data_IF_288205335235
#
_entry.id   IF_288205335235
#
_cell.length_a   1.000
_cell.length_b   1.000
_cell.length_c   1.000
_cell.angle_alpha   90.00
_cell.angle_beta   90.00
_cell.angle_gamma   90.00
#
_symmetry.space_group_name_H-M   'P 1'
#
loop_
_entity.id
_entity.type
_entity.pdbx_description
1 polymer ?
#
# COMPACT_ATOMS: atom_id res chain seq x y z
N UNK A 1 2.85 -12.73 -8.62
CA UNK A 1 2.21 -11.49 -8.93
C UNK A 1 1.49 -10.89 -7.61
N UNK A 2 0.97 -9.78 -6.74
CA UNK A 2 0.42 -9.34 -6.05
C UNK A 2 0.05 -7.93 -6.74
N UNK A 3 -0.90 -7.55 -5.53
CA UNK A 3 -1.72 -6.52 -5.37
C UNK A 3 -0.46 -5.61 -4.39
N UNK A 4 0.09 -4.07 -4.71
CA UNK A 4 0.64 -3.24 -3.68
C UNK A 4 -0.04 -2.21 -3.22
N UNK A 5 -0.43 -2.09 -1.94
CA UNK A 5 -0.82 -1.17 -1.21
C UNK A 5 -0.42 -0.36 -0.27
N UNK A 6 -0.39 1.12 -0.16
CA UNK A 6 -0.01 1.80 1.07
C UNK A 6 -1.01 1.92 1.93
N UNK A 7 -1.23 1.43 3.53
CA UNK A 7 -2.40 1.67 4.70
C UNK A 7 -1.43 2.78 4.70
N UNK A 8 -2.44 3.99 5.03
CA UNK A 8 -2.52 5.27 6.09
C UNK A 8 -3.09 5.59 7.48
N UNK A 9 -4.06 4.03 7.45
CA UNK A 9 -4.45 3.96 8.85
C UNK A 9 -4.04 2.84 9.80
N UNK A 10 -2.90 2.36 9.04
CA UNK A 10 -2.47 0.86 9.95
C UNK A 10 -3.47 -0.32 9.98
N UNK A 11 -5.02 -0.18 9.26
CA UNK A 11 -5.40 -0.80 8.97
C UNK A 11 -5.10 -1.83 7.49
N UNK A 12 -5.49 -3.24 7.40
CA UNK A 12 -5.19 -3.58 6.02
C UNK A 12 -6.35 -5.05 6.19
N UNK A 13 -6.16 -5.38 5.13
CA UNK A 13 -7.35 -6.30 4.48
C UNK A 13 -6.78 -7.62 5.02
N UNK A 14 -8.24 -7.91 6.32
CA UNK A 14 -7.58 -9.31 6.58
C UNK A 14 -8.17 -10.40 5.70
N UNK A 15 -7.41 -11.35 5.61
CA UNK A 15 -7.54 -12.91 4.47
C UNK A 15 -7.30 -12.47 2.81
N UNK A 16 -6.97 -11.51 2.09
CA UNK A 16 -6.19 -11.23 1.80
C UNK A 16 -4.71 -11.06 1.20
N UNK A 17 -4.09 -10.09 2.42
CA UNK A 17 -2.72 -9.64 2.64
C UNK A 17 -2.34 -10.85 3.00
N UNK A 18 -1.07 -11.02 1.87
CA UNK A 18 0.14 -11.63 1.90
C UNK A 18 1.15 -11.17 3.13
N UNK A 19 1.30 -10.23 2.76
CA UNK A 19 3.00 -9.41 4.00
C UNK A 19 2.39 -8.23 4.32
N UNK A 20 1.88 -7.39 5.62
CA UNK A 20 1.55 -6.36 5.84
C UNK A 20 3.55 -5.80 6.75
N UNK A 21 4.32 -4.66 6.91
CA UNK A 21 5.10 -4.11 6.86
C UNK A 21 4.78 -2.87 7.19
N UNK A 22 4.90 -2.76 8.61
CA UNK A 22 4.72 -1.83 9.12
C UNK A 22 5.89 -0.81 9.37
N UNK A 23 5.80 0.44 8.82
CA UNK A 23 6.38 1.69 8.72
C UNK A 23 6.01 2.29 9.65
N UNK A 24 7.04 3.88 10.43
CA UNK A 24 7.17 4.23 10.88
C UNK A 24 5.17 5.88 10.44
N UNK A 25 5.29 5.71 9.68
CA UNK A 25 4.14 6.81 9.12
C UNK A 25 3.07 5.40 8.28
N UNK A 26 3.31 4.46 7.93
CA UNK A 26 2.30 3.87 6.99
C UNK A 26 2.50 2.50 7.09
N UNK A 27 1.81 1.45 6.37
CA UNK A 27 1.92 0.03 6.10
C UNK A 27 2.27 -0.05 4.82
N UNK A 28 3.15 -0.78 4.51
CA UNK A 28 3.18 -1.59 3.01
C UNK A 28 2.56 -2.72 3.06
N UNK A 29 1.36 -3.06 1.94
CA UNK A 29 0.85 -4.08 1.68
C UNK A 29 0.64 -4.82 0.91
N UNK A 30 1.06 -6.43 0.98
CA UNK A 30 1.16 -6.90 -0.21
C UNK A 30 -0.09 -7.96 -0.47
N UNK A 31 -0.96 -7.87 -1.49
CA UNK A 31 -2.66 -8.86 -1.46
C UNK A 31 -2.15 -9.66 -2.56
N UNK A 32 -3.32 -11.22 -2.55
CA UNK A 32 -3.32 -12.17 -3.39
C UNK A 32 -4.37 -11.36 -4.60
N UNK A 33 -5.04 -10.31 -3.61
CA UNK A 33 -6.16 -10.21 -4.27
C UNK A 33 -6.16 -8.75 -4.49
N UNK A 34 -7.08 -8.33 -5.46
CA UNK A 34 -7.62 -6.34 -5.41
C UNK A 34 -7.84 -6.38 -4.19
N UNK A 35 -7.97 -5.01 -3.33
CA UNK A 35 -8.78 -4.33 -2.30
C UNK A 35 -10.24 -3.63 -2.78
N UNK A 36 -10.97 -4.32 -1.87
CA UNK A 36 -12.72 -3.71 -2.42
C UNK A 36 -12.32 -2.20 -2.55
N UNK A 37 -13.29 -1.67 -2.84
CA UNK A 37 -13.64 -0.16 -2.63
C UNK A 37 -13.91 0.02 -1.65
N UNK A 38 -14.71 -0.58 -0.85
CA UNK A 38 -15.38 -0.14 0.42
C UNK A 38 -13.70 -0.75 1.20
N UNK A 39 -13.01 -1.61 1.02
CA UNK A 39 -11.87 -1.75 2.04
C UNK A 39 -10.55 -0.41 1.79
N UNK A 40 -10.56 -0.09 0.25
CA UNK A 40 -9.72 0.86 -0.09
C UNK A 40 -9.80 2.42 0.93
N UNK A 41 -11.33 2.61 0.94
CA UNK A 41 -12.05 3.93 1.13
C UNK A 41 -11.37 3.52 3.22
N UNK A 42 -12.21 2.73 3.71
CA UNK A 42 -12.49 2.34 5.37
C UNK A 42 -10.92 2.49 5.29
N UNK A 43 -10.09 1.67 4.90
CA UNK A 43 -8.47 1.46 4.93
C UNK A 43 -7.38 2.53 4.72
N UNK A 44 -8.02 3.81 3.82
CA UNK A 44 -7.33 4.84 3.49
C UNK A 44 -6.03 3.84 2.88
N UNK A 45 -5.97 2.97 1.60
CA UNK A 45 -5.30 2.68 0.88
C UNK A 45 -4.72 2.92 0.19
N UNK A 46 -3.88 3.07 -0.42
CA UNK A 46 -3.22 3.71 -1.73
C UNK A 46 -2.29 2.87 -2.95
N UNK A 47 -3.27 2.68 -3.40
CA UNK A 47 -3.06 1.31 -4.56
C UNK A 47 -1.27 1.98 -5.33
N UNK A 48 -0.45 0.89 -5.30
CA UNK A 48 1.05 1.23 -6.14
C UNK A 48 1.01 0.28 -7.28
N UNK A 49 0.59 -0.63 -7.63
CA UNK A 49 0.31 -1.61 -8.86
C UNK A 49 0.27 -3.45 -8.37
N UNK A 50 0.26 -3.87 -9.41
CA UNK A 50 0.03 -5.24 -9.94
C UNK A 50 1.22 -5.64 -10.27
N UNK A 51 1.94 -6.80 -9.97
CA UNK A 51 3.47 -7.21 -10.14
C UNK A 51 4.33 -7.64 -8.91
N UNK A 52 5.33 -7.71 -9.39
CA UNK A 52 6.57 -7.91 -8.36
C UNK A 52 6.97 -6.33 -7.65
N UNK A 53 7.38 -6.92 -6.51
CA UNK A 53 7.48 -5.19 -5.95
C UNK A 53 8.61 -4.38 -6.50
N UNK A 54 9.55 -5.10 -7.37
CA UNK A 54 10.71 -5.01 -7.52
C UNK A 54 10.86 -3.90 -9.09
N UNK A 55 9.25 -4.34 -9.60
CA UNK A 55 8.81 -3.45 -11.16
C UNK A 55 8.71 -2.00 -10.66
N UNK A 56 9.41 -1.31 -11.92
CA UNK A 56 9.57 -0.33 -12.40
C UNK A 56 8.18 0.79 -12.03
N UNK A 57 7.26 0.38 -12.14
CA UNK A 57 5.83 1.01 -12.00
C UNK A 57 5.66 1.00 -10.30
N UNK A 58 5.83 -0.16 -9.77
CA UNK A 58 5.24 -0.18 -8.56
C UNK A 58 6.59 0.73 -7.14
N UNK A 59 7.67 0.71 -7.93
CA UNK A 59 8.81 1.03 -7.00
C UNK A 59 8.85 2.75 -7.28
N UNK A 60 8.19 3.31 -8.33
CA UNK A 60 7.93 4.93 -8.52
C UNK A 60 6.31 5.21 -7.38
N UNK A 61 5.56 4.51 -8.17
CA UNK A 61 4.11 5.00 -6.97
C UNK A 61 5.10 5.02 -5.32
N UNK A 62 5.69 3.57 -5.64
CA UNK A 62 6.05 3.67 -3.45
C UNK A 62 6.95 4.59 -3.37
N UNK A 63 8.17 5.10 -4.05
CA UNK A 63 8.79 6.09 -3.63
C UNK A 63 8.14 7.51 -3.75
N UNK A 64 7.00 7.70 -4.89
CA UNK A 64 6.20 8.80 -4.92
C UNK A 64 5.49 9.25 -3.32
N UNK A 65 4.70 8.60 -3.31
CA UNK A 65 3.67 8.30 -2.41
C UNK A 65 4.59 7.99 -0.59
N UNK A 66 5.55 7.57 -0.65
CA UNK A 66 6.37 7.68 0.53
C UNK A 66 6.71 9.12 0.57
N UNK A 67 7.65 9.64 0.08
CA UNK A 67 7.94 11.08 -0.09
C UNK A 67 6.93 11.98 0.70
N UNK A 68 6.04 11.83 -0.31
CA UNK A 68 4.14 12.61 -0.05
C UNK A 68 4.03 12.46 1.60
N UNK A 69 4.07 10.96 2.02
CA UNK A 69 3.76 11.10 3.67
C UNK A 69 4.53 11.40 4.60
N UNK A 70 5.95 11.20 3.96
CA UNK A 70 6.93 11.99 4.91
C UNK A 70 7.36 13.44 5.56
N UNK A 71 7.08 14.16 4.13
CA UNK A 71 6.94 15.87 3.87
C UNK A 71 5.25 16.31 4.29
N UNK A 72 4.44 15.44 3.85
CA UNK A 72 3.19 16.74 3.99
C UNK A 72 2.68 16.59 5.42
N UNK A 73 3.61 17.15 6.24
CA UNK A 73 2.93 17.19 7.81
C UNK A 73 3.76 18.19 7.77
N UNK A 74 3.84 20.07 7.24
CA UNK A 74 4.14 20.85 7.42
C UNK A 74 3.22 21.48 6.87
#
# INVERSE_FOLDING_TARGET
>A
MNYWYISLSKFYPKGKTRQAQLKKKFTLIECFNEAEPREIDSMKLIYLGFGFFDCDHIQNNYNLHQRRIEHGNS
#
